data_IF_107831316323
#
_entry.id   IF_107831316323
#
_cell.length_a   1.000
_cell.length_b   1.000
_cell.length_c   1.000
_cell.angle_alpha   90.00
_cell.angle_beta   90.00
_cell.angle_gamma   90.00
#
_symmetry.space_group_name_H-M   'P 1'
#
loop_
_entity.id
_entity.type
_entity.pdbx_description
1 polymer ?
#
# COMPACT_ATOMS: atom_id res chain seq x y z
N UNK A 1 -34.10 24.38 41.35
CA UNK A 1 -34.33 23.01 40.82
C UNK A 1 -33.64 21.68 41.09
N UNK A 2 -34.00 20.79 42.02
CA UNK A 2 -33.01 19.81 42.23
C UNK A 2 -33.13 19.06 41.58
N UNK A 3 -32.72 18.43 40.52
CA UNK A 3 -33.82 16.88 40.05
C UNK A 3 -32.21 16.02 40.50
N UNK A 4 -33.39 14.94 41.50
CA UNK A 4 -32.93 13.91 41.98
C UNK A 4 -33.04 12.64 40.92
N UNK A 5 -32.13 11.56 41.07
CA UNK A 5 -32.10 10.43 40.83
C UNK A 5 -31.96 9.78 39.02
N UNK A 6 -31.51 8.90 38.44
CA UNK A 6 -30.85 7.72 38.93
C UNK A 6 -29.65 6.82 38.02
N UNK A 7 -29.08 6.24 39.04
CA UNK A 7 -28.11 5.01 38.14
C UNK A 7 -28.88 4.03 38.32
N UNK A 8 -28.04 3.18 37.22
CA UNK A 8 -28.38 1.37 37.51
C UNK A 8 -26.99 0.97 37.97
N UNK A 9 -27.26 0.73 39.07
CA UNK A 9 -26.19 -0.31 39.70
C UNK A 9 -26.75 -1.75 39.59
N UNK A 10 -25.97 -2.63 38.55
CA UNK A 10 -25.80 -3.78 38.80
C UNK A 10 -24.50 -4.72 39.03
N UNK A 11 -24.63 -5.19 40.45
CA UNK A 11 -23.99 -5.89 41.23
C UNK A 11 -23.74 -7.47 41.19
N UNK A 12 -22.18 -8.15 40.25
CA UNK A 12 -21.59 -9.08 40.60
C UNK A 12 -21.92 -10.52 40.68
N UNK A 13 -22.16 -11.72 39.90
CA UNK A 13 -21.49 -13.27 40.53
C UNK A 13 -20.58 -13.82 39.58
N UNK A 14 -19.93 -13.72 40.21
CA UNK A 14 -18.72 -15.10 39.84
C UNK A 14 -18.60 -16.17 39.68
N UNK A 15 -17.89 -17.25 38.41
CA UNK A 15 -17.93 -18.73 38.99
C UNK A 15 -18.02 -19.78 37.04
N UNK A 16 -16.69 -19.97 36.37
CA UNK A 16 -15.37 -20.52 37.03
C UNK A 16 -14.12 -20.66 35.79
N UNK A 17 -13.14 -20.77 35.90
CA UNK A 17 -11.87 -21.61 34.55
C UNK A 17 -12.41 -22.80 34.86
N UNK A 18 -12.66 -23.25 34.19
CA UNK A 18 -12.38 -24.69 33.23
C UNK A 18 -11.33 -24.53 32.13
N UNK A 19 -9.88 -24.91 32.48
CA UNK A 19 -8.89 -25.42 31.37
C UNK A 19 -9.54 -27.12 31.32
N UNK A 20 -9.53 -27.60 30.52
CA UNK A 20 -9.35 -28.88 29.78
C UNK A 20 -9.34 -28.70 28.59
N UNK A 21 -8.54 -29.60 27.87
CA UNK A 21 -7.51 -29.55 26.57
C UNK A 21 -7.95 -31.00 25.55
N UNK A 22 -7.64 -30.52 24.74
CA UNK A 22 -7.88 -32.17 23.74
C UNK A 22 -8.62 -31.99 23.08
N UNK A 23 -8.50 -32.19 21.21
CA UNK A 23 -7.20 -32.82 20.37
C UNK A 23 -7.58 -32.19 19.15
N UNK A 24 -6.41 -31.74 18.41
CA UNK A 24 -5.78 -32.48 16.65
C UNK A 24 -6.84 -33.68 16.04
N UNK A 25 -7.45 -33.54 15.40
CA UNK A 25 -7.67 -34.74 14.89
C UNK A 25 -7.58 -33.65 12.69
N UNK A 26 -6.68 -34.03 12.12
CA UNK A 26 -6.83 -34.02 10.93
C UNK A 26 -5.99 -35.39 10.26
N UNK A 27 -6.51 -36.13 9.69
CA UNK A 27 -6.48 -37.41 9.05
C UNK A 27 -5.31 -37.89 8.33
N UNK A 28 -4.64 -38.43 8.23
CA UNK A 28 -3.42 -39.32 7.30
C UNK A 28 -3.81 -39.15 5.50
N UNK A 29 -3.49 -38.90 5.04
CA UNK A 29 -2.62 -39.75 3.52
C UNK A 29 -3.10 -40.78 3.05
N UNK A 30 -3.13 -40.61 1.81
CA UNK A 30 -3.46 -41.56 0.37
C UNK A 30 -2.88 -40.67 -0.38
N UNK A 31 -1.66 -41.50 -1.38
CA UNK A 31 -1.00 -41.74 -2.09
C UNK A 31 -2.06 -42.88 -3.41
N UNK A 32 -1.68 -42.40 -4.51
CA UNK A 32 -2.97 -42.42 -5.33
C UNK A 32 -2.69 -42.93 -7.23
N UNK A 33 -2.09 -43.26 -7.61
CA UNK A 33 -1.47 -43.07 -8.93
C UNK A 33 -2.84 -43.12 -10.30
N UNK A 34 -2.21 -42.18 -11.16
CA UNK A 34 -2.51 -42.29 -12.53
C UNK A 34 -3.69 -42.70 -13.51
N UNK A 35 -3.91 -42.23 -13.95
CA UNK A 35 -4.25 -42.12 -16.24
C UNK A 35 -5.81 -42.06 -16.40
N UNK A 36 -6.31 -41.48 -17.19
CA UNK A 36 -6.47 -42.07 -18.62
C UNK A 36 -6.98 -40.86 -19.43
N UNK A 37 -6.65 -40.48 -20.55
CA UNK A 37 -7.08 -40.34 -21.98
C UNK A 37 -8.57 -39.85 -21.94
N UNK A 38 -8.95 -38.83 -22.19
CA UNK A 38 -9.59 -38.98 -23.73
C UNK A 38 -9.47 -37.43 -24.47
N UNK A 39 -9.18 -37.85 -25.62
CA UNK A 39 -9.26 -36.55 -26.58
C UNK A 39 -10.53 -36.34 -27.87
N UNK A 40 -10.24 -34.40 -28.19
CA UNK A 40 -11.01 -34.49 -29.01
C UNK A 40 -10.28 -33.85 -29.78
N UNK A 41 -9.61 -34.31 -30.94
CA UNK A 41 -9.48 -34.12 -32.42
C UNK A 41 -10.50 -33.04 -32.85
N UNK A 42 -10.33 -31.50 -33.37
CA UNK A 42 -11.00 -31.14 -34.39
C UNK A 42 -9.86 -30.52 -35.67
N UNK A 43 -10.04 -31.89 -36.36
CA UNK A 43 -9.45 -31.32 -37.72
C UNK A 43 -9.54 -30.80 -38.62
N UNK A 44 -9.29 -29.62 -39.42
CA UNK A 44 -8.96 -28.81 -40.56
C UNK A 44 -7.83 -28.46 -40.92
N UNK A 45 -7.64 -29.23 -41.40
CA UNK A 45 -6.65 -29.22 -42.60
C UNK A 45 -7.11 -28.42 -43.94
N UNK A 46 -6.78 -27.30 -44.72
CA UNK A 46 -6.53 -27.17 -45.84
C UNK A 46 -4.90 -26.75 -46.12
N UNK A 47 -4.88 -27.88 -47.28
CA UNK A 47 -3.87 -27.78 -48.12
C UNK A 47 -3.62 -26.38 -48.71
N UNK A 48 -2.22 -25.74 -48.57
CA UNK A 48 -1.62 -24.72 -49.35
C UNK A 48 -0.71 -25.21 -50.20
N UNK A 49 -0.77 -25.62 -51.49
CA UNK A 49 -0.04 -26.13 -52.66
C UNK A 49 0.80 -25.06 -52.66
N UNK A 50 2.44 -25.32 -52.74
CA UNK A 50 3.43 -24.45 -52.95
C UNK A 50 3.53 -24.57 -54.43
N UNK A 51 3.14 -23.38 -55.18
CA UNK A 51 3.61 -23.41 -56.38
C UNK A 51 4.09 -21.84 -57.00
N UNK A 52 5.64 -22.03 -57.59
CA UNK A 52 6.29 -20.79 -57.91
C UNK A 52 6.04 -19.68 -58.45
N UNK A 53 6.02 -18.70 -58.38
CA UNK A 53 6.68 -17.62 -58.88
C UNK A 53 6.27 -16.05 -58.29
N UNK A 54 7.75 -14.85 -57.93
CA UNK A 54 8.02 -14.07 -57.71
C UNK A 54 7.57 -12.66 -58.51
N UNK A 55 7.78 -11.40 -58.33
CA UNK A 55 7.63 -10.48 -56.91
C UNK A 55 6.95 -9.86 -57.06
N UNK A 56 6.36 -8.68 -55.58
CA UNK A 56 5.62 -7.32 -55.50
C UNK A 56 4.48 -8.05 -54.64
N UNK A 57 4.94 -7.63 -53.13
CA UNK A 57 4.37 -6.41 -52.62
C UNK A 57 4.81 -6.82 -50.97
N UNK A 58 5.96 -6.46 -50.63
CA UNK A 58 6.79 -6.23 -49.19
C UNK A 58 5.71 -5.79 -48.63
N UNK A 59 4.80 -5.40 -48.50
CA UNK A 59 4.16 -4.40 -47.30
C UNK A 59 4.38 -4.83 -45.98
N UNK A 60 4.99 -3.65 -45.46
CA UNK A 60 5.24 -3.49 -44.19
C UNK A 60 4.77 -4.20 -42.54
N UNK A 61 5.49 -5.26 -42.08
CA UNK A 61 5.51 -5.81 -41.00
C UNK A 61 6.65 -5.30 -40.10
N UNK A 62 7.03 -3.97 -39.95
CA UNK A 62 7.80 -3.87 -39.00
C UNK A 62 7.49 -4.05 -37.39
N UNK A 63 7.67 -5.35 -36.76
CA UNK A 63 7.15 -5.69 -35.61
C UNK A 63 8.40 -5.28 -34.72
N UNK A 64 7.69 -4.21 -33.54
CA UNK A 64 8.06 -3.26 -32.87
C UNK A 64 8.39 -4.13 -31.77
N UNK A 65 9.77 -4.48 -30.91
CA UNK A 65 9.39 -5.01 -29.60
C UNK A 65 8.70 -4.46 -28.57
N UNK A 66 7.77 -4.72 -28.21
CA UNK A 66 7.03 -4.22 -26.93
C UNK A 66 7.98 -5.02 -25.79
N UNK A 67 9.21 -3.92 -25.43
CA UNK A 67 9.63 -4.59 -24.33
C UNK A 67 8.55 -3.78 -23.04
N UNK A 68 8.07 -4.43 -22.56
CA UNK A 68 7.80 -4.19 -21.15
C UNK A 68 8.54 -4.36 -19.97
N UNK A 69 9.22 -3.15 -19.46
CA UNK A 69 10.07 -4.03 -18.51
C UNK A 69 9.47 -4.22 -17.39
N UNK A 70 10.12 -5.59 -16.53
CA UNK A 70 9.26 -6.18 -15.47
C UNK A 70 9.55 -5.23 -14.47
N UNK A 71 7.97 -4.63 -13.90
CA UNK A 71 7.82 -3.72 -12.71
C UNK A 71 8.63 -4.94 -11.39
N UNK A 72 9.76 -4.14 -10.81
CA UNK A 72 10.17 -4.88 -9.67
C UNK A 72 9.41 -5.35 -8.46
N UNK A 73 9.26 -6.48 -8.12
CA UNK A 73 8.47 -6.81 -6.85
C UNK A 73 8.93 -6.10 -5.82
N UNK A 74 9.64 -5.45 -5.51
CA UNK A 74 10.57 -4.84 -4.38
C UNK A 74 9.83 -3.44 -4.14
N UNK A 75 10.05 -2.84 -5.61
CA UNK A 75 9.12 -1.34 -5.53
C UNK A 75 7.68 -1.48 -5.12
N UNK A 76 6.70 -2.59 -5.55
CA UNK A 76 5.11 -2.98 -5.21
C UNK A 76 5.38 -3.22 -3.54
N UNK A 77 6.21 -3.47 -3.18
CA UNK A 77 6.54 -4.32 -1.60
C UNK A 77 6.56 -3.34 -0.80
N UNK A 78 7.44 -2.17 -0.91
CA UNK A 78 7.85 -0.82 -0.40
C UNK A 78 6.59 0.37 -0.37
N UNK A 79 5.86 0.33 -1.92
CA UNK A 79 5.03 1.41 -1.51
C UNK A 79 3.69 1.01 -0.58
N UNK A 80 3.51 -0.76 -0.75
CA UNK A 80 2.29 -0.76 0.59
C UNK A 80 2.84 -0.77 1.91
N UNK A 81 4.22 -0.72 2.53
CA UNK A 81 4.32 -0.86 3.33
C UNK A 81 4.55 1.03 3.90
N UNK A 82 5.01 1.51 2.62
CA UNK A 82 4.59 2.92 2.83
C UNK A 82 3.33 3.65 3.23
N UNK A 83 2.59 3.29 2.22
CA UNK A 83 1.01 3.38 2.42
C UNK A 83 0.53 3.05 4.01
N UNK A 84 1.16 1.46 4.41
CA UNK A 84 0.23 1.40 6.01
C UNK A 84 1.21 2.27 6.86
N UNK A 85 2.18 2.57 6.49
CA UNK A 85 3.38 3.38 7.81
C UNK A 85 2.35 5.20 7.84
N UNK A 86 1.45 4.91 6.15
CA UNK A 86 1.34 6.85 6.27
C UNK A 86 -0.08 6.39 6.81
N UNK A 87 -0.76 5.52 6.98
CA UNK A 87 -1.78 5.06 7.24
C UNK A 87 -1.90 5.30 8.88
N UNK A 88 -1.21 4.76 9.35
CA UNK A 88 -1.32 4.75 11.03
C UNK A 88 -0.46 5.80 11.38
N UNK A 89 0.43 6.83 11.00
CA UNK A 89 0.90 7.76 11.61
C UNK A 89 0.82 9.48 11.39
N UNK A 90 -0.16 9.25 9.82
CA UNK A 90 0.34 10.63 8.88
C UNK A 90 -1.52 11.18 8.34
N UNK A 91 -2.20 10.01 8.36
CA UNK A 91 -3.54 10.07 7.59
C UNK A 91 -4.21 11.06 8.63
N UNK A 92 -4.28 11.10 9.52
CA UNK A 92 -5.03 12.00 10.77
C UNK A 92 -4.34 13.55 10.33
N UNK A 93 -3.78 14.05 9.79
CA UNK A 93 -3.41 15.36 9.12
C UNK A 93 -3.34 15.60 7.61
N UNK A 94 -3.27 14.55 7.16
CA UNK A 94 -2.75 14.63 5.89
C UNK A 94 -3.47 13.42 4.82
N UNK A 95 -5.15 13.36 5.39
CA UNK A 95 -6.00 12.44 4.71
C UNK A 95 -5.89 12.95 3.07
N UNK A 96 -5.88 11.74 1.78
CA UNK A 96 -5.48 12.10 0.83
C UNK A 96 -4.63 13.08 0.22
N UNK A 97 -3.75 13.26 0.94
CA UNK A 97 -2.50 13.84 0.64
C UNK A 97 -2.50 15.74 1.31
N UNK A 98 -3.90 16.22 1.94
CA UNK A 98 -4.33 17.47 2.17
C UNK A 98 -3.27 17.45 3.38
N UNK A 99 -3.66 19.15 4.29
CA UNK A 99 -4.01 19.22 5.24
C UNK A 99 -4.42 19.61 5.97
N UNK A 100 -5.53 19.08 7.07
CA UNK A 100 -6.40 19.39 7.71
C UNK A 100 -6.44 20.40 9.11
N UNK A 101 -4.70 21.15 9.31
CA UNK A 101 -3.82 22.01 10.64
C UNK A 101 -3.58 23.81 9.64
N UNK A 102 -3.22 23.11 8.61
CA UNK A 102 -2.29 24.49 7.72
C UNK A 102 -3.23 24.05 6.10
N UNK A 103 -3.91 25.00 6.24
CA UNK A 103 -4.25 25.38 4.33
C UNK A 103 -2.70 26.08 3.37
N UNK A 104 -2.63 25.71 2.76
CA UNK A 104 -1.31 25.38 1.70
C UNK A 104 0.00 25.22 2.23
N UNK A 105 -0.12 24.06 2.99
CA UNK A 105 1.00 23.02 3.11
C UNK A 105 0.16 21.54 2.84
N UNK A 106 -0.48 21.17 1.78
CA UNK A 106 -0.99 20.24 2.01
C UNK A 106 0.39 19.22 1.41
N UNK A 107 0.40 17.56 0.95
CA UNK A 107 1.22 16.86 0.26
C UNK A 107 1.13 16.96 -1.28
N UNK A 108 0.11 17.88 -1.76
CA UNK A 108 0.35 17.96 -3.14
C UNK A 108 1.56 18.92 -3.53
N UNK A 109 1.77 18.10 -5.38
CA UNK A 109 3.43 18.50 -5.23
C UNK A 109 3.37 20.12 -5.52
N UNK A 110 2.31 20.83 -6.05
CA UNK A 110 2.27 22.52 -5.84
C UNK A 110 2.71 23.08 -4.37
N UNK A 111 2.17 22.35 -3.32
CA UNK A 111 2.34 22.75 -2.44
C UNK A 111 3.87 22.51 -1.46
N UNK A 112 4.27 20.88 -2.12
CA UNK A 112 5.39 20.86 -1.68
C UNK A 112 6.47 21.85 -2.64
N UNK A 113 6.37 22.20 -3.64
CA UNK A 113 7.36 23.06 -4.29
C UNK A 113 6.97 24.49 -3.82
N UNK A 114 6.13 25.31 -3.55
CA UNK A 114 6.08 26.34 -2.52
C UNK A 114 6.66 26.47 -1.50
N UNK A 115 6.35 25.20 -0.53
CA UNK A 115 7.42 25.53 0.48
C UNK A 115 8.69 25.03 0.39
N UNK A 116 9.39 24.42 -0.91
CA UNK A 116 10.76 24.04 -0.86
C UNK A 116 10.77 22.63 0.11
N UNK A 117 9.80 21.58 -0.06
CA UNK A 117 9.74 20.71 0.32
C UNK A 117 9.56 19.34 -0.83
N UNK A 118 9.41 19.37 -1.80
CA UNK A 118 9.36 18.95 -3.25
C UNK A 118 10.66 17.20 -3.26
N UNK A 119 11.58 17.75 -2.78
CA UNK A 119 12.27 16.54 -2.60
C UNK A 119 12.01 15.84 -1.20
N UNK A 120 12.56 14.19 -2.07
CA UNK A 120 12.63 13.16 -0.79
C UNK A 120 13.39 13.33 0.07
N UNK A 121 14.58 14.06 0.66
CA UNK A 121 15.65 14.43 1.72
C UNK A 121 15.03 15.77 2.44
N UNK A 122 14.14 16.76 1.78
CA UNK A 122 13.35 17.36 2.21
C UNK A 122 11.82 17.16 3.10
N UNK A 123 11.33 16.13 2.71
CA UNK A 123 10.35 15.53 3.12
C UNK A 123 10.70 14.92 4.57
N UNK A 124 11.97 13.76 4.10
CA UNK A 124 12.30 13.18 5.02
C UNK A 124 12.68 14.47 6.31
N UNK A 125 13.25 15.30 6.03
CA UNK A 125 14.07 16.12 7.64
C UNK A 125 12.86 16.68 8.07
N UNK A 126 11.89 17.51 7.34
CA UNK A 126 10.51 17.37 7.87
C UNK A 126 9.43 16.79 8.71
N UNK A 127 9.59 15.29 8.32
CA UNK A 127 9.00 14.31 9.04
C UNK A 127 9.70 14.08 10.35
N UNK A 128 10.97 13.90 9.90
CA UNK A 128 12.36 13.40 10.63
C UNK A 128 11.85 14.74 12.15
N UNK A 129 12.35 16.13 12.01
CA UNK A 129 11.95 17.07 12.78
C UNK A 129 11.25 17.80 13.17
N UNK A 130 10.21 17.78 12.33
CA UNK A 130 9.22 18.44 12.61
C UNK A 130 8.84 20.11 12.40
N UNK A 131 8.03 20.48 11.14
CA UNK A 131 8.12 21.79 11.02
C UNK A 131 6.78 22.38 11.62
N UNK A 132 6.85 23.81 12.08
CA UNK A 132 5.71 24.59 12.52
C UNK A 132 4.77 23.66 13.54
N UNK A 133 3.36 23.34 12.88
CA UNK A 133 2.35 22.86 14.10
C UNK A 133 2.85 21.09 13.93
N UNK A 134 3.61 20.79 12.68
CA UNK A 134 3.62 19.43 12.30
C UNK A 134 5.08 18.84 13.57
N UNK A 135 4.70 17.50 14.26
CA UNK A 135 5.62 16.91 15.13
C UNK A 135 6.29 16.17 14.31
N UNK A 136 8.03 16.34 14.84
CA UNK A 136 9.16 15.56 14.26
C UNK A 136 8.83 14.04 14.85
N UNK A 137 9.09 12.95 14.17
CA UNK A 137 9.01 11.51 14.49
C UNK A 137 10.00 10.93 14.66
N UNK A 138 11.14 11.53 14.01
CA UNK A 138 12.95 11.04 14.31
C UNK A 138 13.48 10.53 15.71
N UNK A 139 14.04 9.61 15.90
CA UNK A 139 14.35 9.04 16.89
C UNK A 139 14.90 10.11 18.44
N UNK A 140 15.69 10.84 17.09
CA UNK A 140 16.74 12.36 17.78
C UNK A 140 16.47 13.09 17.84
N UNK A 141 14.82 13.69 17.56
CA UNK A 141 13.91 15.14 17.02
C UNK A 141 14.16 15.78 18.72
N UNK A 142 14.43 16.73 18.88
CA UNK A 142 14.46 17.94 19.81
C UNK A 142 14.22 19.14 19.87
N UNK A 143 13.58 19.77 20.67
CA UNK A 143 13.30 19.50 21.74
C UNK A 143 11.84 18.89 21.86
N UNK A 144 11.56 18.31 23.44
CA UNK A 144 10.61 17.29 22.79
C UNK A 144 9.31 17.84 22.98
N UNK A 145 9.05 19.31 22.65
CA UNK A 145 7.69 19.64 22.52
C UNK A 145 7.52 19.65 20.91
N UNK A 146 8.73 20.08 20.52
CA UNK A 146 8.44 20.09 18.64
C UNK A 146 7.78 18.28 18.50
N UNK A 147 8.30 17.00 18.94
CA UNK A 147 8.57 16.13 18.44
C UNK A 147 7.15 15.36 18.73
N UNK A 148 6.65 14.56 17.88
CA UNK A 148 5.47 13.94 18.30
C UNK A 148 5.27 13.02 19.68
N UNK A 149 4.56 13.22 20.77
CA UNK A 149 4.25 12.50 21.85
C UNK A 149 3.68 10.92 21.84
N UNK A 150 3.91 10.13 20.61
CA UNK A 150 4.21 8.72 20.45
C UNK A 150 5.37 8.22 20.53
N UNK A 151 5.09 6.79 19.81
CA UNK A 151 6.37 6.04 19.57
C UNK A 151 7.35 6.67 18.56
N UNK A 152 8.54 7.39 18.41
CA UNK A 152 9.25 7.98 17.33
C UNK A 152 9.54 6.59 16.22
N UNK A 153 9.54 6.83 15.08
CA UNK A 153 9.95 6.17 13.83
C UNK A 153 11.43 5.93 13.53
N UNK A 154 11.80 4.62 13.45
CA UNK A 154 13.23 4.89 12.84
C UNK A 154 13.40 5.11 11.52
N UNK A 155 14.80 5.22 11.33
CA UNK A 155 15.08 6.37 9.86
C UNK A 155 14.70 5.60 8.86
N UNK A 156 14.83 4.11 8.71
CA UNK A 156 14.43 3.95 7.24
C UNK A 156 12.70 3.70 7.68
N UNK A 157 12.03 3.70 8.51
CA UNK A 157 10.73 3.82 8.08
C UNK A 157 10.25 5.10 7.66
N UNK A 158 10.80 6.35 7.76
CA UNK A 158 10.75 7.57 7.55
C UNK A 158 11.26 8.06 6.38
N UNK A 159 11.73 7.09 6.04
CA UNK A 159 12.56 7.05 4.38
C UNK A 159 11.91 6.62 3.22
N UNK A 160 11.39 5.47 3.94
CA UNK A 160 10.15 4.67 3.40
C UNK A 160 8.65 5.46 3.03
N UNK A 161 8.63 6.41 4.36
CA UNK A 161 7.74 7.75 4.43
C UNK A 161 7.95 8.62 3.23
N UNK A 162 8.72 9.26 3.19
CA UNK A 162 9.68 10.09 2.20
C UNK A 162 9.54 9.85 0.98
N UNK A 163 9.39 9.14 0.51
CA UNK A 163 9.61 8.23 -1.03
C UNK A 163 8.02 7.92 -1.49
N UNK A 164 7.38 6.93 -0.29
CA UNK A 164 5.95 7.31 -0.67
C UNK A 164 5.33 8.74 -0.61
N UNK A 165 5.42 9.39 0.03
CA UNK A 165 4.85 10.95 -0.23
C UNK A 165 5.51 11.52 -1.40
N UNK A 166 6.72 11.24 -1.85
CA UNK A 166 6.96 12.24 -3.25
C UNK A 166 5.88 11.10 -4.15
N UNK A 167 6.02 9.82 -4.27
CA UNK A 167 5.76 9.19 -5.58
C UNK A 167 4.15 9.42 -5.34
N UNK A 168 3.30 9.78 -3.90
CA UNK A 168 1.73 9.81 -4.60
C UNK A 168 1.79 11.44 -4.53
N UNK A 169 2.63 12.67 -4.43
CA UNK A 169 2.52 13.63 -4.98
C UNK A 169 2.64 14.16 -6.43
N UNK A 170 3.54 12.97 -7.15
CA UNK A 170 3.98 12.68 -8.36
C UNK A 170 2.83 12.82 -9.35
N UNK A 171 2.19 11.36 -8.54
CA UNK A 171 1.19 10.81 -8.78
C UNK A 171 -0.30 11.69 -8.87
N UNK A 172 -0.16 13.18 -7.95
CA UNK A 172 -1.17 13.69 -7.81
C UNK A 172 -2.65 13.25 -6.56
N UNK A 173 -1.93 12.23 -6.00
CA UNK A 173 -2.73 11.54 -5.16
C UNK A 173 -4.01 10.84 -5.75
N UNK A 174 -3.65 9.92 -6.30
CA UNK A 174 -4.94 9.35 -7.17
C UNK A 174 -5.82 8.72 -5.96
N UNK A 175 -7.19 8.89 -5.88
CA UNK A 175 -8.32 8.25 -4.93
C UNK A 175 -8.28 6.74 -5.30
N UNK A 176 -8.05 6.04 -4.01
CA UNK A 176 -8.40 4.21 -4.19
C UNK A 176 -9.45 4.43 -3.86
N UNK A 177 -10.43 4.27 -4.80
CA UNK A 177 -11.52 3.77 -4.93
C UNK A 177 -11.23 2.00 -4.26
N UNK A 178 -11.90 2.05 -2.66
CA UNK A 178 -11.81 0.67 -2.26
C UNK A 178 -12.88 0.26 -3.03
N UNK A 179 -12.20 -1.10 -3.66
CA UNK A 179 -13.66 -1.84 -4.63
C UNK A 179 -13.98 -3.09 -3.39
N UNK A 180 -14.72 -2.25 -2.54
CA UNK A 180 -15.22 -3.39 -2.00
C UNK A 180 -16.81 -2.35 -1.17
N UNK A 181 -17.47 -3.07 -2.18
CA UNK A 181 -19.07 -3.25 -1.69
C UNK A 181 -19.50 -4.09 -1.38
#
# INVERSE_FOLDING_TARGET
>A
MAVLCMMPSCLSKSCSLKLLSQPTKKRNMYEGDMNLFNQKENKLACELKLLLAPPLLTALIVLSPIVNPPVSVGQTIDVQKGAALFNRACIGCHYAGGNIIQPGATLFLKDLQRNGVDTEEEIYRVTYSGKGRMPGFGQNCTPRGQCTFGPRLPDDEIKLLAEFVKSQADQGWPNIENGGD
#
